data_IF_809955275789
#
_entry.id   IF_809955275789
#
_cell.length_a   1.000
_cell.length_b   1.000
_cell.length_c   1.000
_cell.angle_alpha   90.00
_cell.angle_beta   90.00
_cell.angle_gamma   90.00
#
_symmetry.space_group_name_H-M   'P 1'
#
loop_
_entity.id
_entity.type
_entity.pdbx_description
1 polymer ?
#
# COMPACT_ATOMS: atom_id res chain seq x y z
N UNK A 1 0.49 10.44 -17.81
CA UNK A 1 -0.08 10.20 -18.96
C UNK A 1 -1.48 10.92 -19.49
N UNK A 2 -1.48 11.71 -20.78
CA UNK A 2 -2.93 12.63 -21.27
C UNK A 2 -3.80 11.20 -21.27
N UNK A 3 -3.44 9.45 -21.32
CA UNK A 3 -4.29 8.81 -21.39
C UNK A 3 -5.60 8.49 -20.05
N UNK A 4 -4.54 9.14 -19.04
CA UNK A 4 -4.98 8.37 -17.71
C UNK A 4 -5.93 9.90 -17.20
N UNK A 5 -5.76 11.46 -17.80
CA UNK A 5 -6.24 11.73 -16.99
C UNK A 5 -7.48 12.73 -18.08
N UNK A 6 -7.49 12.67 -19.54
CA UNK A 6 -8.24 13.13 -20.10
C UNK A 6 -8.18 12.10 -21.49
N UNK A 7 -9.07 11.01 -21.86
CA UNK A 7 -8.84 9.58 -22.90
C UNK A 7 -8.68 10.58 -24.30
N UNK A 8 -9.19 11.86 -24.20
CA UNK A 8 -9.50 12.38 -25.75
C UNK A 8 -8.08 13.14 -26.12
N UNK A 9 -7.22 13.23 -25.07
CA UNK A 9 -6.15 13.90 -25.56
C UNK A 9 -4.79 13.41 -26.76
N UNK A 10 -5.10 12.11 -27.05
CA UNK A 10 -4.46 11.49 -28.10
C UNK A 10 -4.99 11.88 -29.04
N UNK A 11 -7.05 12.53 -28.93
CA UNK A 11 -7.24 12.42 -30.44
C UNK A 11 -6.52 13.84 -30.78
N UNK A 12 -5.86 14.49 -30.34
CA UNK A 12 -4.94 15.35 -30.92
C UNK A 12 -3.77 15.35 -32.18
N UNK A 13 -3.18 14.01 -31.49
CA UNK A 13 -2.38 13.32 -32.45
C UNK A 13 -2.32 13.09 -34.18
N UNK A 14 -1.62 13.89 -34.67
CA UNK A 14 -1.63 13.50 -36.01
C UNK A 14 -0.52 13.07 -36.58
N UNK A 15 0.38 12.08 -36.10
CA UNK A 15 1.44 11.13 -36.09
C UNK A 15 1.55 10.34 -35.49
N UNK A 16 2.11 9.28 -35.82
CA UNK A 16 2.80 8.19 -34.69
C UNK A 16 3.61 8.72 -33.34
N UNK A 17 3.86 8.30 -32.41
CA UNK A 17 4.29 8.87 -31.36
C UNK A 17 4.71 7.50 -30.43
N UNK A 18 5.90 7.72 -30.06
CA UNK A 18 6.51 6.98 -28.95
C UNK A 18 7.74 7.41 -27.56
N UNK A 19 7.45 6.72 -26.81
CA UNK A 19 7.79 7.91 -25.52
C UNK A 19 8.00 6.99 -25.00
N UNK A 20 9.40 6.96 -24.13
CA UNK A 20 9.69 6.01 -22.58
C UNK A 20 10.26 7.06 -21.70
N UNK A 21 10.02 7.02 -20.48
CA UNK A 21 10.90 7.24 -19.35
C UNK A 21 11.47 6.03 -18.31
N UNK A 22 12.54 6.72 -17.98
CA UNK A 22 13.67 6.23 -16.84
C UNK A 22 14.42 7.28 -15.59
N UNK A 23 14.21 6.89 -14.33
CA UNK A 23 13.94 7.69 -13.69
C UNK A 23 15.45 6.92 -12.68
N UNK A 24 15.58 8.21 -11.82
CA UNK A 24 16.58 7.47 -10.63
C UNK A 24 15.68 7.92 -9.19
N UNK A 25 15.01 7.31 -8.59
CA UNK A 25 14.35 7.56 -7.18
C UNK A 25 15.68 7.28 -6.01
N UNK A 26 15.56 8.78 -5.60
CA UNK A 26 16.48 8.53 -4.38
C UNK A 26 15.23 8.86 -2.94
N UNK A 27 15.48 8.41 -1.89
CA UNK A 27 14.72 7.91 -0.64
C UNK A 27 15.34 8.01 0.23
N UNK A 28 15.40 9.09 1.18
CA UNK A 28 15.98 9.10 2.84
C UNK A 28 14.64 9.02 3.19
N UNK A 29 15.18 8.90 4.66
CA UNK A 29 14.62 8.84 5.49
C UNK A 29 15.16 9.54 7.37
N UNK A 30 14.83 10.12 7.68
CA UNK A 30 15.46 10.81 9.36
C UNK A 30 14.86 10.30 10.11
N UNK A 31 15.01 9.81 11.35
CA UNK A 31 14.05 9.65 12.41
C UNK A 31 14.67 10.13 14.06
N UNK A 32 14.17 10.22 14.88
CA UNK A 32 14.89 10.71 16.11
C UNK A 32 14.34 10.23 16.86
N UNK A 33 14.35 9.12 18.12
CA UNK A 33 14.02 8.69 19.22
C UNK A 33 14.54 8.72 20.53
N UNK A 34 14.66 9.39 21.36
CA UNK A 34 14.95 9.34 22.85
C UNK A 34 16.75 10.32 22.36
N UNK A 35 16.57 10.73 21.36
CA UNK A 35 17.77 11.89 21.44
C UNK A 35 18.67 10.63 20.50
N UNK A 36 18.20 9.55 20.15
CA UNK A 36 19.08 8.86 18.82
C UNK A 36 18.42 9.26 17.44
N UNK A 37 19.26 9.56 16.79
CA UNK A 37 19.06 9.99 15.42
C UNK A 37 19.62 8.60 14.49
N UNK A 38 18.58 7.95 13.42
CA UNK A 38 18.73 7.33 12.33
C UNK A 38 18.54 8.15 11.20
N UNK A 39 19.31 7.32 9.83
CA UNK A 39 18.96 7.43 8.59
C UNK A 39 19.11 6.46 7.74
N UNK A 40 18.70 6.92 6.92
CA UNK A 40 18.29 5.24 5.74
C UNK A 40 17.97 5.67 4.76
N UNK A 41 19.08 5.68 3.59
CA UNK A 41 19.12 6.29 2.12
C UNK A 41 19.51 5.01 1.00
N UNK A 42 18.17 4.94 -0.03
CA UNK A 42 18.56 4.15 -0.65
C UNK A 42 17.71 4.99 -2.31
N UNK A 43 18.78 4.51 -3.44
CA UNK A 43 18.26 4.75 -4.78
C UNK A 43 18.65 4.03 -5.49
N UNK A 44 17.29 3.87 -6.32
CA UNK A 44 16.84 2.82 -7.36
C UNK A 44 17.00 3.57 -8.83
N UNK A 45 17.07 2.57 -10.02
CA UNK A 45 16.78 2.80 -10.86
C UNK A 45 15.10 2.39 -11.22
N UNK A 46 14.50 3.37 -12.34
CA UNK A 46 12.88 2.98 -12.19
C UNK A 46 12.65 3.19 -13.29
N UNK A 47 12.00 2.05 -14.04
CA UNK A 47 11.44 1.98 -15.87
C UNK A 47 9.84 2.94 -14.96
N UNK A 48 9.65 3.72 -15.84
CA UNK A 48 8.79 4.70 -15.10
C UNK A 48 7.11 5.02 -16.03
N UNK A 49 7.52 4.58 -17.24
CA UNK A 49 6.55 5.13 -18.64
C UNK A 49 6.81 4.61 -19.87
N UNK A 50 6.22 3.65 -20.57
CA UNK A 50 6.31 3.38 -22.13
C UNK A 50 5.12 3.61 -22.93
N UNK A 51 5.22 4.42 -23.61
CA UNK A 51 3.87 5.32 -24.34
C UNK A 51 4.00 4.78 -25.75
N UNK A 52 2.56 4.63 -26.68
CA UNK A 52 3.41 4.42 -27.74
C UNK A 52 1.29 4.95 -28.47
N UNK A 53 1.55 5.75 -29.60
CA UNK A 53 -0.02 6.14 -30.10
C UNK A 53 0.49 5.87 -31.64
N UNK A 54 -0.44 5.22 -32.53
CA UNK A 54 -0.66 4.75 -33.20
C UNK A 54 -2.28 5.68 -34.08
N UNK A 55 -1.85 6.20 -35.45
CA UNK A 55 -2.60 7.34 -35.78
C UNK A 55 -3.04 7.41 -37.04
N UNK A 56 -3.91 6.82 -37.20
CA UNK A 56 -4.75 6.39 -38.41
C UNK A 56 -6.14 7.65 -39.01
N UNK A 57 -5.41 8.27 -40.24
CA UNK A 57 -5.60 9.13 -40.89
C UNK A 57 -6.97 8.54 -41.80
N UNK A 58 -8.24 9.45 -41.63
CA UNK A 58 -9.70 9.56 -42.43
C UNK A 58 -9.47 9.54 -43.43
N UNK A 59 -9.43 10.89 -43.19
CA UNK A 59 -9.67 11.90 -44.79
C UNK A 59 -9.46 13.48 -44.35
N UNK A 60 -9.46 14.10 -45.27
CA UNK A 60 -9.46 15.90 -44.79
C UNK A 60 -10.99 16.42 -45.02
N UNK A 61 -11.57 15.58 -45.72
CA UNK A 61 -12.93 16.16 -45.82
C UNK A 61 -14.16 15.93 -45.78
N UNK A 62 -13.73 14.91 -45.10
CA UNK A 62 -14.79 13.56 -44.11
C UNK A 62 -14.73 14.35 -42.10
N UNK A 63 -15.54 14.32 -41.89
CA UNK A 63 -16.10 15.13 -40.30
C UNK A 63 -15.19 14.31 -39.58
N UNK A 64 -14.99 12.64 -39.54
CA UNK A 64 -14.22 12.37 -38.44
C UNK A 64 -12.39 12.02 -39.60
N UNK A 65 -11.70 13.10 -39.11
CA UNK A 65 -10.45 13.33 -39.83
C UNK A 65 -9.17 11.91 -39.28
N UNK A 66 -9.03 12.06 -37.76
CA UNK A 66 -8.42 11.01 -37.43
C UNK A 66 -8.76 9.82 -36.38
N UNK A 67 -8.16 8.54 -36.37
CA UNK A 67 -8.96 7.79 -35.16
C UNK A 67 -7.53 7.21 -34.53
N UNK A 68 -7.02 7.81 -33.22
CA UNK A 68 -5.72 7.39 -32.78
C UNK A 68 -5.91 6.09 -31.83
N UNK A 69 -5.23 4.92 -31.75
CA UNK A 69 -5.23 4.56 -30.84
C UNK A 69 -3.67 4.59 -29.92
N UNK A 70 -3.84 4.42 -28.25
CA UNK A 70 -3.08 4.60 -27.62
C UNK A 70 -2.86 3.25 -26.30
N UNK A 71 -1.12 3.11 -26.50
CA UNK A 71 -0.76 2.44 -25.27
C UNK A 71 -0.16 3.03 -24.17
N UNK A 72 -0.32 2.61 -23.32
CA UNK A 72 0.58 3.53 -21.93
C UNK A 72 1.17 2.60 -20.87
N UNK A 73 1.88 2.05 -20.54
CA UNK A 73 2.61 2.04 -19.02
C UNK A 73 3.02 2.94 -18.18
N UNK A 74 2.63 3.18 -17.09
CA UNK A 74 3.66 4.14 -16.00
C UNK A 74 3.00 3.29 -14.72
N UNK A 75 4.29 3.46 -14.15
CA UNK A 75 4.18 3.11 -12.45
C UNK A 75 3.46 4.53 -11.97
N UNK A 76 2.11 4.38 -11.67
CA UNK A 76 1.19 4.91 -10.59
C UNK A 76 1.59 5.46 -9.40
N UNK A 77 1.87 4.65 -8.62
CA UNK A 77 2.61 4.86 -7.41
C UNK A 77 4.07 3.81 -7.06
N UNK A 78 4.65 4.58 -6.32
CA UNK A 78 5.95 3.60 -5.76
C UNK A 78 6.24 3.41 -4.06
N UNK A 79 6.25 2.40 -3.40
CA UNK A 79 5.92 2.11 -2.23
C UNK A 79 7.20 1.80 -1.44
N UNK A 80 8.66 2.39 -2.31
CA UNK A 80 10.08 1.87 -2.09
C UNK A 80 10.56 2.95 -0.93
N UNK A 81 10.68 2.55 0.50
CA UNK A 81 11.31 3.20 1.54
C UNK A 81 12.07 2.49 2.33
N UNK A 82 12.72 2.78 3.17
CA UNK A 82 13.41 2.35 4.46
C UNK A 82 13.48 2.97 5.20
N UNK A 83 13.04 2.70 6.35
CA UNK A 83 12.77 3.63 7.62
C UNK A 83 13.39 2.91 8.95
N UNK A 84 14.35 3.15 10.18
CA UNK A 84 14.94 2.67 11.39
C UNK A 84 14.70 3.88 12.63
N UNK A 85 14.21 3.44 13.31
CA UNK A 85 14.50 3.82 14.57
C UNK A 85 14.80 3.12 16.14
N UNK A 86 15.42 3.81 17.07
CA UNK A 86 15.93 3.27 17.86
C UNK A 86 16.34 3.99 18.94
N UNK A 87 16.79 3.60 20.44
CA UNK A 87 16.97 4.44 21.48
C UNK A 87 17.07 3.77 22.61
N UNK A 88 16.85 4.24 23.65
CA UNK A 88 17.02 3.50 25.13
C UNK A 88 15.52 3.93 25.23
N UNK A 89 15.05 2.82 26.13
CA UNK A 89 13.27 2.73 26.73
C UNK A 89 13.16 3.43 27.88
N UNK A 90 13.78 3.57 29.30
CA UNK A 90 13.37 4.01 30.40
C UNK A 90 12.66 3.00 31.02
N UNK A 91 12.74 1.94 31.05
CA UNK A 91 11.94 0.63 31.23
C UNK A 91 10.26 0.63 30.46
N UNK A 92 10.28 1.31 29.54
CA UNK A 92 9.12 1.29 28.81
C UNK A 92 9.55 0.00 27.80
N UNK A 93 8.76 -1.08 27.13
CA UNK A 93 8.32 -2.18 26.46
C UNK A 93 7.03 -2.41 25.77
N UNK A 94 7.78 -2.96 24.84
CA UNK A 94 6.59 -3.38 24.14
C UNK A 94 5.60 -4.64 24.90
N UNK A 95 6.75 -5.39 25.69
CA UNK A 95 6.23 -6.81 26.00
C UNK A 95 5.17 -6.40 27.27
N UNK A 96 5.00 -5.13 27.52
CA UNK A 96 4.11 -4.63 28.68
C UNK A 96 2.94 -4.27 28.01
N UNK A 97 3.03 -3.81 26.66
CA UNK A 97 1.69 -4.12 26.45
C UNK A 97 1.15 -5.30 25.58
N UNK A 98 1.88 -6.28 25.15
CA UNK A 98 1.43 -7.79 25.15
C UNK A 98 0.78 -8.38 26.27
N UNK A 99 0.96 -7.84 27.32
CA UNK A 99 0.78 -8.73 28.51
C UNK A 99 -0.33 -7.98 28.70
N UNK A 100 -0.70 -6.38 28.44
CA UNK A 100 -2.01 -6.10 28.73
C UNK A 100 -2.93 -6.17 28.00
N UNK A 101 -2.93 -6.44 26.89
CA UNK A 101 -3.31 -7.35 25.81
C UNK A 101 -3.98 -8.49 26.54
N UNK A 102 -3.50 -9.64 26.69
CA UNK A 102 -3.64 -10.78 27.31
C UNK A 102 -4.28 -10.57 28.83
N UNK A 103 -3.82 -9.65 29.71
CA UNK A 103 -5.36 -9.73 30.74
C UNK A 103 -6.30 -9.39 30.38
N UNK A 104 -6.50 -8.29 29.76
CA UNK A 104 -7.67 -7.70 28.72
C UNK A 104 -8.75 -8.69 27.85
N UNK A 105 -7.82 -10.04 27.49
CA UNK A 105 -8.58 -10.84 27.10
C UNK A 105 -8.84 -11.92 28.02
N UNK A 106 -8.46 -11.95 29.01
CA UNK A 106 -9.13 -13.04 30.35
C UNK A 106 -8.20 -13.79 30.54
N UNK A 107 -6.22 -13.66 30.58
CA UNK A 107 -5.51 -14.16 30.88
C UNK A 107 -5.36 -13.96 32.15
N UNK A 108 -6.28 -14.54 33.34
CA UNK A 108 -5.89 -14.22 34.60
C UNK A 108 -5.80 -15.08 35.50
N UNK A 109 -5.14 -16.16 35.05
CA UNK A 109 -4.84 -17.09 36.20
C UNK A 109 -3.90 -17.99 35.42
N UNK A 110 -3.31 -19.02 36.52
CA UNK A 110 -2.21 -19.24 36.01
C UNK A 110 -2.83 -20.95 35.11
N UNK A 111 -3.93 -21.03 35.36
CA UNK A 111 -4.37 -22.25 34.90
C UNK A 111 -4.80 -21.72 33.10
N UNK A 112 -5.29 -20.36 32.74
CA UNK A 112 -5.56 -19.70 31.65
C UNK A 112 -4.33 -19.29 30.70
N UNK A 113 -2.76 -19.19 31.02
CA UNK A 113 -2.01 -19.43 30.74
C UNK A 113 -0.94 -20.73 30.17
N UNK A 114 -1.27 -21.47 31.61
CA UNK A 114 -0.85 -22.84 31.01
C UNK A 114 -1.77 -23.50 30.19
N UNK A 115 -2.62 -23.30 29.84
CA UNK A 115 -3.29 -23.44 28.51
C UNK A 115 -3.38 -23.31 27.05
N UNK A 116 -2.56 -22.07 27.46
CA UNK A 116 -2.08 -21.66 25.97
C UNK A 116 -0.22 -22.65 25.69
N UNK A 117 -0.03 -22.83 27.12
CA UNK A 117 1.74 -23.22 26.89
C UNK A 117 1.79 -24.62 26.62
N UNK A 118 0.31 -25.10 26.80
CA UNK A 118 0.26 -27.06 26.95
C UNK A 118 -0.59 -27.26 25.49
N UNK A 119 -1.06 -26.12 24.78
CA UNK A 119 -1.73 -26.20 23.71
C UNK A 119 -0.63 -26.56 22.18
N UNK A 120 -1.01 -28.34 21.67
CA UNK A 120 -0.42 -28.01 20.63
C UNK A 120 -0.47 -27.30 19.31
N UNK A 121 -2.02 -26.54 19.26
CA UNK A 121 -1.04 -25.47 18.43
C UNK A 121 -2.47 -24.29 19.21
N UNK A 122 -1.67 -23.18 19.73
CA UNK A 122 -2.39 -22.16 20.60
C UNK A 122 -2.98 -21.55 19.59
N UNK A 123 -2.37 -20.90 18.62
CA UNK A 123 -2.84 -19.93 17.88
C UNK A 123 -4.17 -20.04 17.29
N UNK A 124 -4.03 -21.50 16.52
CA UNK A 124 -5.47 -22.08 16.08
C UNK A 124 -6.61 -22.22 17.37
N UNK A 125 -5.90 -22.99 18.31
CA UNK A 125 -6.93 -23.14 19.33
C UNK A 125 -8.00 -21.94 19.61
N UNK A 126 -6.78 -21.05 19.82
CA UNK A 126 -7.51 -19.98 20.90
C UNK A 126 -7.75 -18.42 19.73
N UNK A 127 -7.48 -18.79 18.52
CA UNK A 127 -7.40 -17.63 17.38
C UNK A 127 -8.43 -16.28 17.15
N UNK A 128 -9.85 -16.68 18.14
CA UNK A 128 -10.82 -15.29 18.82
C UNK A 128 -11.13 -15.15 20.02
N UNK A 129 -9.88 -15.50 21.12
CA UNK A 129 -10.36 -15.46 22.46
C UNK A 129 -9.03 -15.17 22.66
N UNK A 130 -7.79 -15.03 22.51
CA UNK A 130 -6.14 -14.18 22.41
C UNK A 130 -5.81 -13.96 21.56
N UNK A 131 -4.98 -12.63 21.80
CA UNK A 131 -3.82 -11.66 21.21
C UNK A 131 -3.17 -13.04 20.52
N UNK A 132 -2.79 -13.13 19.40
CA UNK A 132 -1.94 -13.83 18.15
C UNK A 132 -0.25 -13.52 19.13
N UNK A 133 0.04 -11.74 19.24
CA UNK A 133 1.16 -11.86 18.99
C UNK A 133 1.47 -11.88 20.55
N UNK A 134 0.56 -11.60 21.56
CA UNK A 134 0.19 -11.87 23.23
C UNK A 134 0.88 -14.00 23.06
N UNK A 135 0.06 -14.88 22.57
CA UNK A 135 0.31 -15.94 22.30
C UNK A 135 1.65 -16.31 21.96
N UNK A 136 2.12 -15.64 21.13
CA UNK A 136 3.46 -15.67 20.66
C UNK A 136 4.56 -15.23 21.85
N UNK A 137 3.82 -14.03 22.51
CA UNK A 137 5.07 -13.48 23.53
C UNK A 137 5.01 -14.78 25.07
N UNK A 138 3.79 -15.19 25.32
CA UNK A 138 3.68 -15.99 26.00
C UNK A 138 5.11 -17.57 25.62
N UNK A 139 4.57 -18.10 24.24
CA UNK A 139 4.88 -19.55 24.15
C UNK A 139 6.10 -18.78 23.82
N UNK A 140 6.91 -17.53 23.96
CA UNK A 140 8.65 -17.37 23.73
C UNK A 140 9.19 -16.70 24.91
N UNK A 141 8.54 -16.77 26.10
CA UNK A 141 9.19 -16.07 27.19
C UNK A 141 8.82 -14.53 27.38
N UNK A 142 8.50 -13.59 26.55
CA UNK A 142 8.29 -12.26 26.04
C UNK A 142 7.86 -12.07 26.91
N UNK A 143 5.81 -12.56 27.85
CA UNK A 143 5.71 -12.44 29.04
C UNK A 143 5.51 -13.67 29.73
N UNK A 144 5.32 -13.32 30.98
CA UNK A 144 5.12 -14.78 31.82
C UNK A 144 4.30 -14.03 32.81
N UNK A 145 3.37 -15.45 33.20
CA UNK A 145 2.45 -14.91 34.60
C UNK A 145 2.57 -15.19 35.89
N UNK A 146 2.57 -14.28 36.59
CA UNK A 146 2.87 -14.33 37.67
C UNK A 146 2.42 -13.09 38.80
N UNK A 147 1.91 -13.66 39.77
CA UNK A 147 1.12 -12.65 41.11
C UNK A 147 -0.34 -12.68 40.27
N UNK A 148 -0.95 -13.46 39.88
CA UNK A 148 -2.42 -13.67 39.42
C UNK A 148 -2.47 -12.78 37.95
N UNK A 149 -1.34 -12.04 37.00
CA UNK A 149 -1.64 -11.40 35.63
C UNK A 149 -0.61 -11.89 35.10
N UNK A 150 -0.39 -11.53 33.91
CA UNK A 150 0.32 -11.68 32.40
C UNK A 150 1.45 -10.24 32.72
N UNK A 151 2.39 -10.65 32.59
CA UNK A 151 3.81 -9.37 32.70
C UNK A 151 4.83 -9.47 31.80
N UNK A 152 5.21 -8.57 31.41
CA UNK A 152 6.27 -8.00 30.45
C UNK A 152 7.70 -7.83 31.18
N UNK A 153 8.69 -7.49 30.53
CA UNK A 153 10.26 -7.61 30.73
C UNK A 153 10.10 -5.60 31.09
N UNK A 154 11.29 -5.33 31.48
CA UNK A 154 11.97 -3.79 31.21
C UNK A 154 12.41 -3.77 29.93
N UNK A 155 12.03 -2.64 29.38
CA UNK A 155 13.05 -2.15 28.10
C UNK A 155 13.92 -1.45 28.46
N UNK A 156 15.22 -2.03 28.13
CA UNK A 156 16.62 -1.46 28.05
C UNK A 156 16.66 -0.42 26.88
N UNK A 157 16.95 -0.95 25.42
CA UNK A 157 16.87 -0.36 24.47
C UNK A 157 16.25 -0.84 23.07
N UNK A 158 15.81 -0.50 21.96
CA UNK A 158 14.89 -0.76 21.09
C UNK A 158 15.72 -0.52 19.89
N UNK A 159 15.44 -1.34 18.51
CA UNK A 159 15.67 -0.67 17.38
C UNK A 159 14.63 -1.40 16.39
N UNK A 160 14.21 -0.39 15.46
CA UNK A 160 12.63 -0.80 14.12
C UNK A 160 13.45 -0.61 13.35
N UNK A 161 13.26 -1.24 12.26
CA UNK A 161 13.78 -1.59 10.92
C UNK A 161 12.61 -2.11 10.15
N UNK A 162 12.08 -0.97 9.00
CA UNK A 162 11.05 -1.28 8.19
C UNK A 162 11.37 -1.33 6.24
N UNK A 163 11.33 -1.81 5.78
CA UNK A 163 12.08 -1.78 4.13
C UNK A 163 10.15 -2.74 3.53
N UNK A 164 9.89 -1.24 2.77
CA UNK A 164 8.85 -1.53 1.76
C UNK A 164 9.32 -1.38 0.39
N UNK A 165 8.69 -2.04 -0.22
CA UNK A 165 9.04 -2.47 -1.51
C UNK A 165 7.28 -2.19 -2.59
N UNK A 166 7.33 -2.43 -3.81
CA UNK A 166 6.52 -2.28 -4.67
C UNK A 166 6.13 -1.07 -5.57
N UNK A 167 4.77 -1.29 -5.78
CA UNK A 167 4.37 0.33 -6.37
C UNK A 167 2.30 -0.41 -6.99
N UNK A 168 2.18 0.34 -7.78
CA UNK A 168 0.68 0.59 -8.69
C UNK A 168 1.55 0.91 -10.15
N UNK A 169 1.82 -0.02 -11.12
CA UNK A 169 1.40 -0.05 -12.33
C UNK A 169 0.22 0.26 -13.19
N UNK A 170 -0.21 0.85 -14.16
CA UNK A 170 -1.15 1.16 -14.72
C UNK A 170 -0.77 1.11 -16.41
N UNK A 171 -1.48 0.12 -16.69
CA UNK A 171 -1.56 0.07 -18.20
C UNK A 171 -2.43 0.14 -18.77
N UNK A 172 -3.05 1.53 -19.84
CA UNK A 172 -4.35 1.83 -20.83
C UNK A 172 -3.84 1.51 -21.57
N UNK A 173 -5.05 1.24 -22.23
CA UNK A 173 -5.94 0.81 -23.79
C UNK A 173 -6.53 2.51 -24.39
N UNK A 174 -6.25 2.74 -25.14
CA UNK A 174 -7.23 4.28 -25.18
C UNK A 174 -7.52 4.08 -27.23
N UNK A 175 -8.81 4.71 -27.39
CA UNK A 175 -9.36 5.15 -28.57
C UNK A 175 -9.69 6.40 -28.63
N UNK A 176 -9.32 7.13 -29.33
CA UNK A 176 -9.58 8.59 -29.80
C UNK A 176 -9.87 8.85 -31.11
N UNK A 177 -10.73 9.83 -31.28
CA UNK A 177 -11.27 10.59 -32.11
C UNK A 177 -11.13 11.91 -32.42
N UNK A 178 -10.69 12.12 -33.61
CA UNK A 178 -10.91 13.94 -33.33
C UNK A 178 -11.66 14.20 -34.96
N UNK A 179 -12.70 14.96 -34.89
CA UNK A 179 -13.69 15.00 -35.66
C UNK A 179 -13.69 17.08 -35.77
N UNK A 180 -13.69 17.15 -36.83
CA UNK A 180 -13.67 18.31 -37.69
C UNK A 180 -12.70 19.29 -37.16
N UNK A 181 -11.04 18.52 -36.62
CA UNK A 181 -10.62 19.48 -35.62
C UNK A 181 -10.69 20.27 -34.23
N UNK A 182 -12.06 19.73 -34.11
CA UNK A 182 -12.85 20.38 -33.17
C UNK A 182 -13.44 20.22 -31.88
N UNK A 183 -13.89 18.40 -32.44
CA UNK A 183 -13.87 17.60 -31.03
C UNK A 183 -13.09 16.95 -31.07
N UNK A 184 -12.97 16.41 -30.07
CA UNK A 184 -11.96 15.58 -29.40
C UNK A 184 -12.81 14.18 -28.37
N UNK A 185 -13.42 13.28 -28.85
CA UNK A 185 -13.35 11.90 -27.96
C UNK A 185 -12.70 11.08 -27.41
N UNK A 186 -12.85 10.95 -26.64
CA UNK A 186 -11.88 8.94 -25.83
C UNK A 186 -12.41 8.44 -25.53
N UNK A 187 -11.73 7.33 -25.18
CA UNK A 187 -12.30 5.91 -24.17
C UNK A 187 -10.98 5.20 -23.56
N UNK A 188 -10.53 5.18 -22.47
CA UNK A 188 -9.59 4.16 -21.58
C UNK A 188 -9.83 3.19 -20.90
N UNK A 189 -9.38 1.98 -21.13
CA UNK A 189 -9.99 0.96 -20.42
C UNK A 189 -8.32 1.15 -19.49
N UNK A 190 -8.52 1.09 -18.38
CA UNK A 190 -6.89 1.37 -17.44
C UNK A 190 -6.91 -0.61 -17.08
N UNK A 191 -5.92 -1.10 -16.54
CA UNK A 191 -6.00 -2.10 -15.68
C UNK A 191 -4.43 -1.89 -15.15
N UNK A 192 -4.98 -2.21 -13.43
CA UNK A 192 -3.63 -1.89 -12.41
C UNK A 192 -3.23 -2.91 -11.80
N UNK A 193 -1.66 -3.10 -11.35
CA UNK A 193 -1.14 -4.30 -11.23
C UNK A 193 -0.85 -3.27 -10.13
N UNK A 194 -1.30 -4.03 -8.42
CA UNK A 194 -0.67 -3.66 -7.07
C UNK A 194 0.46 -5.00 -6.71
N UNK A 195 1.17 -4.37 -6.29
CA UNK A 195 2.27 -4.83 -5.47
C UNK A 195 2.91 -4.28 -4.49
N UNK A 196 2.83 -4.92 -3.48
CA UNK A 196 3.53 -4.24 -1.88
C UNK A 196 3.93 -5.23 -0.95
N UNK A 197 5.19 -4.81 -0.62
CA UNK A 197 5.56 -5.72 0.27
C UNK A 197 6.46 -5.27 1.60
N UNK A 198 5.81 -5.63 2.39
CA UNK A 198 6.61 -5.14 3.45
C UNK A 198 7.49 -6.14 4.64
N UNK A 199 8.38 -5.72 5.20
CA UNK A 199 9.23 -6.29 6.06
C UNK A 199 9.07 -5.04 7.13
N UNK A 200 9.11 -5.74 8.25
CA UNK A 200 9.56 -4.98 9.24
C UNK A 200 10.60 -5.84 10.82
N UNK A 201 11.39 -5.61 11.24
CA UNK A 201 11.98 -5.80 12.39
C UNK A 201 12.05 -5.14 13.79
N UNK A 202 11.32 -5.46 14.79
CA UNK A 202 11.39 -5.02 16.19
C UNK A 202 12.74 -5.55 16.95
N UNK A 203 13.67 -5.01 17.70
CA UNK A 203 14.36 -5.79 18.28
C UNK A 203 14.23 -5.06 19.70
N UNK A 204 14.34 -5.49 20.87
CA UNK A 204 14.31 -5.27 21.88
C UNK A 204 14.90 -5.93 23.34
N UNK A 205 15.91 -5.02 24.27
CA UNK A 205 16.70 -5.49 24.51
C UNK A 205 16.24 -5.35 26.14
N UNK A 206 16.34 -6.11 27.18
CA UNK A 206 15.69 -6.15 28.33
C UNK A 206 16.47 -6.31 29.63
N UNK A 207 15.87 -5.49 30.74
CA UNK A 207 16.76 -5.69 31.80
C UNK A 207 15.30 -6.66 33.04
N UNK A 208 16.22 -7.17 33.88
CA UNK A 208 15.23 -7.46 34.61
C UNK A 208 15.21 -6.72 36.09
N UNK A 209 14.32 -6.91 36.71
CA UNK A 209 13.65 -6.20 37.99
C UNK A 209 14.95 -5.06 38.48
N UNK A 210 16.31 -5.73 38.23
CA UNK A 210 17.58 -5.13 38.99
C UNK A 210 17.84 -4.33 38.19
N UNK A 211 17.56 -3.93 37.06
CA UNK A 211 18.35 -3.24 36.35
C UNK A 211 19.89 -4.11 35.71
N UNK A 212 19.77 -5.51 35.48
CA UNK A 212 20.62 -6.14 35.16
C UNK A 212 20.30 -6.67 33.57
N UNK A 213 21.24 -7.01 32.48
CA UNK A 213 20.75 -7.46 31.15
C UNK A 213 20.25 -8.72 31.29
N UNK A 214 18.78 -9.12 30.70
CA UNK A 214 18.35 -10.10 30.69
C UNK A 214 17.89 -10.53 29.11
N UNK A 215 18.58 -10.16 28.49
CA UNK A 215 18.60 -10.40 26.86
C UNK A 215 17.45 -10.22 26.35
N UNK A 216 16.52 -10.54 24.75
CA UNK A 216 16.12 -9.73 24.09
C UNK A 216 15.21 -10.21 23.57
N UNK A 217 14.55 -9.79 22.72
CA UNK A 217 13.74 -10.58 21.53
C UNK A 217 13.51 -9.70 20.36
N UNK A 218 13.56 -10.18 19.28
CA UNK A 218 12.95 -9.76 18.04
C UNK A 218 11.84 -10.38 17.27
N UNK A 219 11.02 -9.14 17.13
CA UNK A 219 9.68 -9.67 16.27
C UNK A 219 9.94 -9.19 14.96
N UNK A 220 9.85 -10.04 14.18
CA UNK A 220 9.47 -9.58 12.72
C UNK A 220 8.63 -9.78 12.35
N UNK A 221 7.90 -9.00 11.25
CA UNK A 221 6.54 -8.87 10.66
C UNK A 221 7.05 -9.18 9.30
N UNK A 222 6.22 -9.62 7.88
CA UNK A 222 5.87 -9.84 6.69
C UNK A 222 4.41 -9.58 6.49
N UNK A 223 4.72 -8.67 5.64
CA UNK A 223 3.14 -8.10 4.81
C UNK A 223 3.10 -7.79 3.37
N UNK A 224 2.14 -8.76 2.67
CA UNK A 224 2.17 -8.37 1.30
C UNK A 224 0.88 -8.28 0.89
N UNK A 225 0.98 -6.90 -0.25
CA UNK A 225 -0.43 -6.87 -0.82
C UNK A 225 -0.30 -7.02 -2.05
N UNK A 226 -1.21 -7.86 -2.89
CA UNK A 226 -1.08 -7.85 -4.42
C UNK A 226 -2.51 -7.94 -4.76
N UNK A 227 -2.60 -7.59 -6.02
CA UNK A 227 -4.10 -7.74 -6.86
C UNK A 227 -3.88 -6.96 -7.91
N UNK A 228 -5.19 -6.83 -8.53
CA UNK A 228 -5.53 -5.96 -10.05
C UNK A 228 -6.39 -5.65 -9.69
N UNK A 229 -6.80 -4.14 -10.84
CA UNK A 229 -8.09 -3.88 -10.72
C UNK A 229 -8.32 -3.35 -12.04
N UNK A 230 -9.28 -2.36 -12.11
CA UNK A 230 -9.39 -2.11 -13.64
C UNK A 230 -10.35 -1.03 -13.42
N UNK A 231 -10.30 -0.21 -14.34
CA UNK A 231 -11.84 0.98 -14.46
C UNK A 231 -12.00 1.26 -16.25
N UNK A 232 -12.67 2.39 -16.47
CA UNK A 232 -12.95 3.33 -17.77
C UNK A 232 -13.09 4.47 -17.63
N UNK A 233 -12.40 5.28 -18.42
CA UNK A 233 -12.09 6.40 -18.47
C UNK A 233 -12.81 6.81 -19.57
N UNK A 234 -13.70 8.11 -19.71
CA UNK A 234 -14.13 8.73 -20.77
C UNK A 234 -14.23 10.21 -21.06
N UNK A 235 -13.23 10.87 -22.31
CA UNK A 235 -12.93 11.83 -22.54
C UNK A 235 -13.31 12.88 -23.52
N UNK A 236 -14.10 14.10 -23.61
CA UNK A 236 -14.32 15.09 -24.47
C UNK A 236 -13.10 16.09 -24.24
N UNK A 237 -12.76 16.93 -25.82
CA UNK A 237 -12.06 17.95 -25.72
C UNK A 237 -12.82 18.98 -26.78
N UNK A 238 -13.36 20.22 -26.46
CA UNK A 238 -13.66 20.95 -27.58
C UNK A 238 -12.98 22.00 -27.95
N UNK A 239 -12.48 22.47 -28.94
CA UNK A 239 -12.19 23.79 -29.49
C UNK A 239 -13.22 24.58 -29.69
N UNK A 240 -13.73 25.60 -29.27
CA UNK A 240 -14.84 26.06 -29.09
C UNK A 240 -14.80 27.49 -30.69
N UNK A 241 -13.72 28.10 -30.60
CA UNK A 241 -13.47 28.77 -31.24
C UNK A 241 -12.00 28.15 -32.86
N UNK A 242 -12.62 28.13 -34.24
CA UNK A 242 -11.67 27.39 -34.90
C UNK A 242 -10.46 28.06 -34.77
N UNK A 243 -10.17 29.14 -35.14
CA UNK A 243 -8.78 29.92 -35.14
C UNK A 243 -8.34 29.82 -33.85
N UNK A 244 -8.34 29.66 -32.72
CA UNK A 244 -8.27 30.10 -31.34
C UNK A 244 -7.26 28.44 -30.76
N UNK A 245 -6.19 28.75 -30.57
CA UNK A 245 -5.98 27.65 -29.94
C UNK A 245 -6.65 26.92 -28.41
N UNK A 246 -6.96 28.02 -27.86
CA UNK A 246 -7.79 27.52 -26.95
C UNK A 246 -8.75 26.38 -26.51
N UNK A 247 -8.39 25.25 -25.82
CA UNK A 247 -9.19 24.01 -25.95
C UNK A 247 -10.26 24.13 -24.32
N UNK A 248 -11.47 23.74 -24.59
CA UNK A 248 -12.24 22.79 -22.74
C UNK A 248 -12.32 21.72 -23.03
N UNK A 249 -11.62 21.07 -22.32
CA UNK A 249 -11.95 19.65 -21.47
C UNK A 249 -12.96 19.14 -20.50
N UNK A 250 -13.20 18.04 -20.45
CA UNK A 250 -14.21 17.03 -19.65
C UNK A 250 -14.12 15.86 -19.81
N UNK A 251 -13.53 15.17 -18.47
CA UNK A 251 -13.31 13.30 -18.41
C UNK A 251 -14.20 12.84 -16.93
N UNK A 252 -14.63 11.93 -16.93
CA UNK A 252 -15.08 10.80 -16.28
C UNK A 252 -14.56 9.46 -16.42
N UNK A 253 -14.17 9.24 -15.07
CA UNK A 253 -13.95 7.77 -14.77
C UNK A 253 -14.74 6.92 -13.84
N UNK A 254 -14.94 6.36 -14.03
CA UNK A 254 -16.01 4.84 -13.07
C UNK A 254 -14.71 4.49 -11.75
N UNK A 255 -15.19 4.16 -10.85
CA UNK A 255 -14.66 3.45 -9.96
C UNK A 255 -13.69 2.52 -10.41
N UNK A 256 -12.35 2.28 -9.85
CA UNK A 256 -11.31 1.38 -10.31
C UNK A 256 -11.88 0.56 -9.00
N UNK A 257 -12.01 -0.75 -9.80
CA UNK A 257 -12.52 -2.26 -9.13
C UNK A 257 -11.30 -2.84 -9.00
N UNK A 258 -11.05 -2.99 -7.71
CA UNK A 258 -9.40 -4.22 -7.42
C UNK A 258 -9.95 -5.22 -6.98
N UNK A 259 -9.52 -6.51 -7.28
CA UNK A 259 -9.70 -7.39 -6.48
C UNK A 259 -7.82 -7.61 -5.70
N UNK A 260 -8.36 -7.25 -4.33
CA UNK A 260 -6.76 -7.85 -3.47
C UNK A 260 -6.66 -8.89 -2.88
N UNK A 261 -5.91 -9.21 -2.31
CA UNK A 261 -5.33 -10.25 -1.46
C UNK A 261 -3.92 -9.80 -0.57
N UNK A 262 -4.74 -9.76 0.62
CA UNK A 262 -3.37 -9.43 1.47
C UNK A 262 -3.13 -11.00 2.57
N UNK A 263 -1.38 -10.65 2.93
CA UNK A 263 -0.99 -11.99 3.56
C UNK A 263 -0.03 -10.92 4.76
N UNK A 264 -0.03 -11.83 5.51
CA UNK A 264 0.62 -11.73 6.49
C UNK A 264 1.54 -12.98 7.64
N UNK A 265 2.74 -12.67 8.19
CA UNK A 265 3.19 -13.54 8.61
C UNK A 265 4.25 -12.51 9.78
N UNK A 266 4.28 -13.41 11.06
CA UNK A 266 4.86 -13.01 11.83
C UNK A 266 6.10 -13.94 12.63
N UNK A 267 7.34 -13.92 13.08
CA UNK A 267 8.39 -14.42 13.73
C UNK A 267 8.31 -13.42 14.93
N UNK A 268 8.50 -14.35 16.29
CA UNK A 268 8.86 -13.68 17.67
C UNK A 268 9.95 -14.81 17.60
N UNK A 269 11.54 -14.06 17.87
CA UNK A 269 12.36 -14.44 18.86
C UNK A 269 13.26 -14.14 20.08
N UNK A 270 12.79 -15.05 20.84
CA UNK A 270 13.60 -14.35 22.28
C UNK A 270 14.76 -15.33 22.31
N UNK A 271 15.66 -14.70 23.79
CA UNK A 271 16.89 -15.13 24.41
C UNK A 271 16.90 -14.76 25.46
N UNK A 272 15.97 -14.97 26.49
CA UNK A 272 15.85 -13.82 27.59
C UNK A 272 16.41 -15.13 28.40
N UNK A 273 16.92 -14.91 29.49
CA UNK A 273 18.16 -15.23 30.30
C UNK A 273 17.82 -15.37 31.18
N UNK A 274 16.54 -15.30 32.05
CA UNK A 274 15.35 -16.19 33.01
C UNK A 274 14.95 -17.77 32.38
N UNK A 275 15.38 -17.87 31.15
CA UNK A 275 14.73 -19.20 30.01
C UNK A 275 16.16 -19.77 30.09
N UNK A 276 16.34 -21.26 29.99
CA UNK A 276 17.29 -22.17 29.41
C UNK A 276 17.94 -22.33 28.11
N UNK A 277 17.15 -21.40 26.90
CA UNK A 277 16.98 -21.58 25.91
C UNK A 277 16.43 -20.55 25.22
N UNK A 278 16.75 -20.07 23.60
CA UNK A 278 16.09 -19.37 22.76
C UNK A 278 15.27 -20.30 22.55
N UNK A 279 14.22 -19.32 21.89
CA UNK A 279 12.91 -19.54 21.94
C UNK A 279 12.46 -19.25 20.26
N UNK A 280 11.61 -19.19 19.56
CA UNK A 280 11.21 -19.05 18.29
C UNK A 280 9.91 -19.58 17.36
N UNK A 281 9.26 -18.32 17.58
CA UNK A 281 7.69 -18.85 16.82
C UNK A 281 7.52 -18.07 15.53
N UNK A 282 7.13 -18.99 14.74
CA UNK A 282 6.72 -18.35 13.73
C UNK A 282 5.52 -18.84 12.71
N UNK A 283 4.23 -18.03 12.78
CA UNK A 283 3.11 -18.15 12.59
C UNK A 283 2.75 -18.97 11.35
N UNK A 284 3.34 -18.89 9.99
CA UNK A 284 3.30 -19.87 9.22
C UNK A 284 3.47 -21.26 9.20
N UNK A 285 4.14 -21.92 10.62
CA UNK A 285 4.58 -23.46 11.30
C UNK A 285 3.28 -23.65 11.54
N UNK A 286 2.53 -22.85 12.37
CA UNK A 286 1.17 -23.29 12.42
C UNK A 286 -0.53 -23.51 12.26
N UNK A 287 -0.30 -22.17 11.60
CA UNK A 287 -1.40 -22.07 10.61
C UNK A 287 -1.50 -21.75 9.48
N UNK A 288 -2.17 -22.21 9.01
CA UNK A 288 -2.70 -22.63 7.57
C UNK A 288 -2.93 -21.19 6.42
N UNK A 289 -2.41 -21.46 5.08
CA UNK A 289 -2.66 -20.21 4.64
C UNK A 289 -4.13 -19.45 4.77
N UNK A 290 -4.92 -20.15 4.72
CA UNK A 290 -6.26 -19.40 5.32
C UNK A 290 -6.81 -18.75 6.49
N UNK A 291 -5.28 -18.33 7.14
CA UNK A 291 -5.58 -17.81 8.63
C UNK A 291 -4.62 -16.43 8.56
N UNK A 292 -3.99 -16.64 7.25
CA UNK A 292 -2.56 -15.49 6.76
C UNK A 292 -3.01 -14.59 5.90
N UNK A 293 -3.71 -15.21 4.83
CA UNK A 293 -4.78 -14.49 4.04
C UNK A 293 -5.52 -14.04 3.53
N UNK A 294 -6.34 -12.60 3.34
CA UNK A 294 -7.37 -12.41 3.09
C UNK A 294 -7.70 -11.54 1.62
N UNK A 295 -8.94 -12.10 0.98
CA UNK A 295 -9.38 -11.58 -0.12
C UNK A 295 -10.47 -10.37 0.37
N UNK A 296 -10.07 -9.76 -0.48
CA UNK A 296 -11.58 -8.34 -0.38
C UNK A 296 -11.14 -7.53 -1.80
N UNK A 297 -12.16 -6.93 -2.24
CA UNK A 297 -12.22 -6.25 -3.08
C UNK A 297 -12.42 -4.54 -2.74
N UNK A 298 -11.36 -3.50 -3.30
CA UNK A 298 -11.64 -2.29 -2.83
C UNK A 298 -12.28 -1.44 -4.31
N UNK A 299 -13.65 -0.64 -4.11
CA UNK A 299 -13.69 0.01 -4.86
C UNK A 299 -13.77 1.44 -4.71
N UNK A 300 -12.89 1.73 -5.36
CA UNK A 300 -12.63 3.47 -5.46
C UNK A 300 -14.23 4.29 -6.10
N UNK A 301 -13.96 5.76 -5.46
CA UNK A 301 -14.76 6.46 -5.90
C UNK A 301 -15.15 7.29 -7.69
N UNK A 302 -15.53 7.38 -8.61
CA UNK A 302 -15.91 8.41 -9.58
C UNK A 302 -14.84 9.41 -9.09
N UNK A 303 -14.39 9.37 -10.53
CA UNK A 303 -13.75 11.44 -10.54
C UNK A 303 -14.39 12.12 -11.80
N UNK A 304 -14.21 13.53 -11.74
CA UNK A 304 -14.59 14.05 -12.72
C UNK A 304 -13.83 15.33 -12.98
N UNK A 305 -13.04 15.29 -13.96
CA UNK A 305 -12.59 16.24 -14.37
C UNK A 305 -12.83 17.11 -15.34
N UNK A 306 -12.26 18.76 -15.15
CA UNK A 306 -12.47 19.68 -15.72
C UNK A 306 -11.27 20.50 -16.33
N UNK A 307 -11.29 20.66 -17.86
CA UNK A 307 -9.80 21.30 -17.87
C UNK A 307 -10.08 22.43 -18.88
N UNK A 308 -8.87 23.49 -18.83
CA UNK A 308 -8.79 24.28 -19.83
C UNK A 308 -7.24 24.70 -19.95
N UNK A 309 -7.17 24.85 -21.37
CA UNK A 309 -6.04 25.05 -22.05
C UNK A 309 -5.75 25.89 -23.09
N UNK A 310 -4.64 26.42 -22.94
CA UNK A 310 -4.48 27.42 -24.63
C UNK A 310 -2.72 27.63 -25.07
N UNK A 311 -2.48 27.90 -26.17
CA UNK A 311 -0.79 28.21 -26.47
C UNK A 311 -0.93 29.75 -26.71
N UNK A 312 0.16 30.44 -26.52
CA UNK A 312 0.70 31.72 -26.77
C UNK A 312 1.95 31.54 -27.92
N UNK A 313 1.28 32.27 -29.31
CA UNK A 313 2.33 32.36 -29.90
C UNK A 313 3.31 31.27 -30.19
N UNK A 314 2.76 29.99 -29.95
CA UNK A 314 3.36 28.70 -30.14
C UNK A 314 4.80 28.45 -29.45
N UNK A 315 5.04 29.68 -28.47
CA UNK A 315 6.09 29.59 -27.38
C UNK A 315 6.06 28.91 -26.39
N UNK A 316 4.58 29.59 -25.51
CA UNK A 316 4.09 28.95 -24.46
C UNK A 316 2.50 28.17 -24.09
N UNK A 317 2.85 27.44 -23.45
CA UNK A 317 1.15 26.41 -23.24
C UNK A 317 0.94 27.30 -21.77
N UNK A 318 -0.10 26.93 -21.81
CA UNK A 318 -1.26 27.38 -20.15
C UNK A 318 -2.29 26.18 -20.02
N UNK A 319 -2.70 25.82 -18.94
CA UNK A 319 -3.05 24.96 -18.46
C UNK A 319 -3.66 24.89 -17.37
N UNK A 320 -5.29 24.52 -17.02
CA UNK A 320 -5.44 24.35 -15.72
C UNK A 320 -6.29 23.18 -15.80
N UNK A 321 -6.18 22.36 -14.78
CA UNK A 321 -7.29 21.29 -14.25
C UNK A 321 -7.75 21.09 -12.77
N UNK A 322 -9.17 20.76 -12.77
CA UNK A 322 -9.67 20.72 -11.59
C UNK A 322 -10.40 19.18 -11.66
N UNK A 323 -10.55 18.62 -10.73
CA UNK A 323 -10.84 17.66 -10.74
C UNK A 323 -11.43 17.48 -9.49
N UNK A 324 -12.73 16.41 -9.28
CA UNK A 324 -13.20 16.32 -7.84
C UNK A 324 -13.83 14.50 -7.68
N UNK A 325 -13.19 14.07 -6.68
CA UNK A 325 -13.73 12.73 -6.36
C UNK A 325 -14.27 12.67 -4.93
N UNK A 326 -15.32 12.02 -4.30
CA UNK A 326 -15.89 11.79 -2.91
C UNK A 326 -15.67 10.28 -2.40
N UNK A 327 -14.14 10.49 -1.52
CA UNK A 327 -13.60 9.38 -1.28
C UNK A 327 -14.58 8.21 -0.43
N UNK A 328 -15.63 9.30 0.51
CA UNK A 328 -16.68 8.77 1.20
C UNK A 328 -17.67 7.76 0.42
N UNK A 329 -17.70 7.60 -0.54
CA UNK A 329 -18.14 6.52 -1.38
C UNK A 329 -17.54 5.77 -1.71
N UNK A 330 -16.08 5.37 -1.44
CA UNK A 330 -15.40 4.26 -1.33
C UNK A 330 -15.66 2.92 -0.84
N UNK A 331 -16.10 2.03 -1.06
CA UNK A 331 -16.04 0.80 -0.18
C UNK A 331 -15.33 -0.35 -0.41
N UNK A 332 -15.20 -1.15 0.63
CA UNK A 332 -14.60 -2.54 0.83
C UNK A 332 -15.98 -3.33 0.98
N UNK A 333 -15.22 -4.51 0.12
CA UNK A 333 -16.20 -5.53 -0.05
C UNK A 333 -15.45 -6.85 0.40
N UNK A 334 -15.99 -8.41 1.52
CA UNK A 334 -15.76 -9.07 0.40
C UNK A 334 -15.28 -9.71 -0.57
N UNK A 335 -15.15 -10.83 -0.81
CA UNK A 335 -15.06 -11.82 -2.40
C UNK A 335 -16.31 -12.17 -2.56
N UNK A 336 -17.16 -12.41 -1.86
CA UNK A 336 -18.56 -13.09 -2.01
C UNK A 336 -19.90 -11.16 -2.48
N UNK A 337 -18.89 -10.28 -1.80
CA UNK A 337 -19.62 -8.67 -2.70
C UNK A 337 -20.47 -8.32 -0.97
N UNK A 338 -20.61 -8.64 -0.06
CA UNK A 338 -20.65 -8.35 1.32
C UNK A 338 -19.46 -6.69 1.63
N UNK A 339 -20.46 -5.94 1.87
CA UNK A 339 -19.53 -5.09 2.80
C UNK A 339 -19.38 -5.21 3.85
N UNK A 340 -17.30 -4.86 4.15
CA UNK A 340 -17.42 -4.73 4.85
C UNK A 340 -17.17 -3.20 6.02
N UNK A 341 -18.39 -3.34 7.04
CA UNK A 341 -18.77 -2.87 7.31
C UNK A 341 -17.83 -2.05 8.37
N UNK A 342 -17.53 -1.18 9.17
CA UNK A 342 -16.84 -0.41 10.54
C UNK A 342 -16.73 -1.98 11.46
N UNK A 343 -15.67 -2.95 10.85
CA UNK A 343 -14.87 -3.62 11.59
C UNK A 343 -13.75 -2.57 12.53
N UNK A 344 -14.39 -2.61 14.07
CA UNK A 344 -12.92 -1.54 14.26
C UNK A 344 -11.60 -2.71 13.54
N UNK A 345 -10.13 -1.98 13.58
CA UNK A 345 -9.43 -2.41 12.87
C UNK A 345 -8.49 -2.76 14.28
N UNK A 346 -8.45 -4.14 14.40
CA UNK A 346 -7.95 -4.94 15.21
C UNK A 346 -6.22 -4.73 15.28
#
# INVERSE_FOLDING_TARGET
SVMGTNPAGIGIFRSNDFSVSLGFNNTGTSSTFNGTSMKEDKTRASFDQLGFVYTYKVGNTTSLRYVNFGFNYHKSKNFNRLFSAGGQLDGFSQSWQLAQEMNASGVNSASSFDAILDAENPYRQYWNQYPVLGMMGATTGVVDFYDGKVLGWNGYSNNYYSQEKGGINEYDFNIAFNIEDRFYLGATLGVYDVNYDRYSSYTEELDDDYGQENGGYTLENYYSLKGTGVDLKLGAILRPVEDSPFRLGLAIHTPTWYELTESTNATLSSDILAYDSPYSQTLSDYLDYSYLTYDYRLITPWKFNVSAGTTFGGLVALGAEYEYSDYSSSTLQDIDGYELGDQPSV
#
